data_IF_915378671355
#
_entry.id   IF_915378671355
#
_cell.length_a   1.000
_cell.length_b   1.000
_cell.length_c   1.000
_cell.angle_alpha   90.00
_cell.angle_beta   90.00
_cell.angle_gamma   90.00
#
_symmetry.space_group_name_H-M   'P 1'
#
loop_
_entity.id
_entity.type
_entity.pdbx_description
1 polymer ?
#
# COMPACT_ATOMS: atom_id res chain seq x y z
N UNK A 1 -1.16 11.13 -23.55
CA UNK A 1 -0.21 10.36 -22.77
C UNK A 1 -0.20 10.71 -21.40
N UNK A 2 -0.16 9.72 -20.52
CA UNK A 2 -0.03 10.16 -18.74
C UNK A 2 1.52 10.33 -18.65
N UNK A 3 1.77 11.11 -18.02
CA UNK A 3 3.13 11.52 -17.75
C UNK A 3 3.45 11.36 -15.85
N UNK A 4 4.51 10.96 -15.40
CA UNK A 4 4.29 10.28 -14.00
C UNK A 4 5.89 10.38 -13.43
N UNK A 5 6.03 10.18 -12.36
CA UNK A 5 7.30 9.60 -11.94
C UNK A 5 7.15 8.62 -11.22
N UNK A 6 7.55 7.69 -11.43
CA UNK A 6 7.91 6.11 -10.15
C UNK A 6 8.98 6.44 -9.32
N UNK A 7 10.35 6.75 -9.52
CA UNK A 7 11.45 7.26 -8.91
C UNK A 7 12.16 8.25 -9.02
N UNK A 8 13.08 9.01 -8.10
CA UNK A 8 13.67 10.30 -8.41
C UNK A 8 14.64 10.04 -9.28
N UNK A 9 14.56 11.20 -10.53
CA UNK A 9 14.98 11.48 -11.48
C UNK A 9 14.28 10.29 -13.26
N UNK A 10 13.43 9.84 -12.84
CA UNK A 10 12.91 9.18 -13.71
C UNK A 10 11.12 9.71 -14.48
N UNK A 11 11.13 9.74 -15.88
CA UNK A 11 9.76 10.16 -16.40
C UNK A 11 9.05 9.10 -17.29
N UNK A 12 8.33 8.72 -16.39
CA UNK A 12 7.23 7.46 -16.86
C UNK A 12 5.95 8.49 -18.18
N UNK A 13 6.10 7.50 -19.17
CA UNK A 13 5.54 7.68 -20.37
C UNK A 13 4.46 6.34 -20.29
N UNK A 14 2.97 6.90 -19.46
CA UNK A 14 1.56 5.77 -19.86
C UNK A 14 0.87 6.14 -21.05
N UNK A 15 -0.13 4.77 -20.97
CA UNK A 15 -1.18 5.03 -21.66
C UNK A 15 -1.89 5.62 -20.72
N UNK A 16 -3.12 6.68 -20.98
CA UNK A 16 -3.76 7.81 -20.61
C UNK A 16 -4.46 6.87 -19.44
N UNK A 17 -4.90 5.75 -19.39
CA UNK A 17 -5.65 5.02 -18.46
C UNK A 17 -4.92 3.92 -17.37
N UNK A 18 -3.26 4.21 -17.99
CA UNK A 18 -2.39 3.00 -17.22
C UNK A 18 -2.21 4.03 -15.56
N UNK A 19 -2.52 3.65 -14.60
CA UNK A 19 -2.59 4.14 -13.79
C UNK A 19 -2.66 2.48 -12.41
N UNK A 20 -2.10 2.97 -10.80
CA UNK A 20 -2.33 1.96 -9.94
C UNK A 20 -3.93 1.51 -9.19
N UNK A 21 -4.37 2.62 -9.31
CA UNK A 21 -5.74 2.78 -9.24
C UNK A 21 -6.64 2.15 -10.25
N UNK A 22 -6.99 2.28 -11.21
CA UNK A 22 -7.03 1.79 -12.94
C UNK A 22 -7.42 0.43 -12.26
N UNK A 23 -6.14 -0.18 -12.15
CA UNK A 23 -5.14 -1.46 -12.26
C UNK A 23 -5.76 -2.06 -10.88
N UNK A 24 -6.14 -1.54 -9.59
CA UNK A 24 -6.47 -2.16 -8.64
C UNK A 24 -8.28 -2.04 -8.88
N UNK A 25 -8.75 -1.31 -9.33
CA UNK A 25 -10.14 -1.35 -9.56
C UNK A 25 -10.62 -2.40 -10.18
N UNK A 26 -10.09 -2.86 -11.39
CA UNK A 26 -9.74 -4.28 -12.39
C UNK A 26 -9.84 -5.05 -11.71
N UNK A 27 -8.50 -4.98 -10.84
CA UNK A 27 -8.65 -6.28 -9.92
C UNK A 27 -9.55 -6.76 -9.17
N UNK A 28 -10.40 -5.69 -8.47
CA UNK A 28 -11.32 -5.61 -7.54
C UNK A 28 -12.59 -6.60 -8.21
N UNK A 29 -13.19 -5.55 -9.59
CA UNK A 29 -14.14 -6.28 -10.19
C UNK A 29 -13.63 -7.73 -10.45
N UNK A 30 -12.72 -8.47 -10.85
CA UNK A 30 -12.57 -9.50 -11.58
C UNK A 30 -12.53 -10.27 -9.83
N UNK A 31 -12.43 -10.06 -9.05
CA UNK A 31 -12.25 -10.93 -7.83
C UNK A 31 -13.75 -11.12 -7.24
N UNK A 32 -14.52 -10.46 -7.47
CA UNK A 32 -15.46 -9.73 -7.11
C UNK A 32 -15.62 -9.42 -5.42
N UNK A 33 -14.46 -8.78 -5.09
CA UNK A 33 -14.25 -7.43 -3.83
C UNK A 33 -15.18 -6.28 -4.09
N UNK A 34 -15.33 -5.77 -2.91
CA UNK A 34 -15.41 -4.21 -3.10
C UNK A 34 -14.34 -3.41 -2.63
N UNK A 35 -13.82 -2.15 -3.54
CA UNK A 35 -12.88 -1.97 -3.22
C UNK A 35 -12.70 -0.86 -1.55
N UNK A 36 -13.58 -1.06 -1.09
CA UNK A 36 -13.76 -0.56 0.87
C UNK A 36 -13.38 -1.56 0.93
N UNK A 37 -12.96 -2.68 1.01
CA UNK A 37 -12.47 -4.05 1.44
C UNK A 37 -10.83 -4.21 1.32
N UNK A 38 -10.54 -3.13 0.84
CA UNK A 38 -8.91 -3.13 0.46
C UNK A 38 -8.11 -2.60 1.31
N UNK A 39 -7.05 -3.08 1.17
CA UNK A 39 -5.80 -2.18 2.07
C UNK A 39 -4.55 -1.81 1.18
N UNK A 40 -4.64 -0.65 0.84
CA UNK A 40 -3.83 -0.24 0.21
C UNK A 40 -2.13 0.33 0.48
N UNK A 41 -1.57 0.09 0.39
CA UNK A 41 0.28 0.49 0.72
C UNK A 41 0.80 1.04 -0.08
N UNK A 42 1.58 2.08 -0.11
CA UNK A 42 2.28 3.04 -0.76
C UNK A 42 3.54 3.97 0.01
N UNK A 43 4.33 4.38 -1.05
CA UNK A 43 5.25 5.16 -0.53
C UNK A 43 5.78 6.45 -1.06
N UNK A 44 5.01 7.06 -2.24
CA UNK A 44 5.17 8.52 -3.22
C UNK A 44 3.74 8.70 -3.70
N UNK A 45 3.57 9.58 -4.59
CA UNK A 45 2.61 10.00 -4.66
C UNK A 45 2.18 9.32 -5.99
N UNK A 46 2.73 8.86 -6.73
CA UNK A 46 1.90 7.91 -7.60
C UNK A 46 1.24 6.60 -7.21
N UNK A 47 1.19 6.61 -5.77
CA UNK A 47 0.17 5.45 -5.08
C UNK A 47 -0.82 6.03 -5.37
N UNK A 48 -1.20 8.04 -4.51
CA UNK A 48 -2.58 8.46 -4.19
C UNK A 48 -3.33 8.17 -4.67
N UNK A 49 -3.90 7.81 -5.73
CA UNK A 49 -4.80 7.69 -6.81
C UNK A 49 -5.49 5.90 -6.42
N UNK A 50 -4.17 5.34 -5.90
CA UNK A 50 -4.68 4.30 -5.20
C UNK A 50 -5.15 3.81 -4.08
N UNK A 51 -4.20 4.49 -3.02
CA UNK A 51 -3.95 4.60 -1.84
C UNK A 51 -5.78 5.34 -1.42
N UNK A 52 -6.46 6.46 -2.60
CA UNK A 52 -7.68 7.15 -2.23
C UNK A 52 -8.94 6.06 -2.53
N UNK A 53 -8.60 5.19 -3.47
CA UNK A 53 -9.74 4.03 -3.99
C UNK A 53 -9.96 2.91 -2.88
N UNK A 54 -9.18 2.88 -2.36
CA UNK A 54 -8.80 1.52 -0.93
C UNK A 54 -9.63 1.91 0.05
N UNK A 55 -10.39 0.98 0.62
CA UNK A 55 -11.00 1.20 1.93
C UNK A 55 -9.93 1.48 3.02
N UNK A 56 -9.05 1.52 2.94
CA UNK A 56 -7.91 1.71 3.71
C UNK A 56 -6.84 1.95 2.60
N UNK A 57 -6.07 3.65 2.94
CA UNK A 57 -5.01 4.22 2.21
C UNK A 57 -3.99 4.28 3.03
N UNK A 58 -2.63 3.55 3.33
CA UNK A 58 -1.34 3.89 4.05
C UNK A 58 -0.51 4.34 2.92
N UNK A 59 0.42 5.09 3.92
CA UNK A 59 2.13 5.09 3.80
C UNK A 59 3.16 4.55 4.45
N UNK A 60 4.07 4.60 4.20
CA UNK A 60 5.40 3.97 5.13
C UNK A 60 5.99 5.36 5.19
N UNK A 61 6.58 5.49 6.66
CA UNK A 61 7.40 6.72 7.23
C UNK A 61 8.21 7.23 6.55
N UNK A 62 9.14 6.69 5.29
CA UNK A 62 9.82 7.60 4.70
C UNK A 62 8.83 7.97 3.02
N UNK A 63 7.83 8.00 3.11
CA UNK A 63 7.09 9.06 2.03
C UNK A 63 7.02 10.00 2.78
N UNK A 64 7.32 11.05 1.10
CA UNK A 64 6.84 12.88 1.50
C UNK A 64 6.08 12.80 2.24
N UNK A 65 6.24 14.03 2.82
CA UNK A 65 5.51 14.62 4.64
C UNK A 65 4.39 14.93 3.97
N UNK A 66 4.54 15.81 2.80
CA UNK A 66 2.97 16.55 2.21
C UNK A 66 2.53 15.44 1.96
N UNK A 67 2.52 14.11 1.49
CA UNK A 67 1.63 12.98 0.95
C UNK A 67 0.77 12.53 2.42
N UNK A 68 1.37 12.53 3.60
CA UNK A 68 1.08 11.40 5.15
C UNK A 68 -0.36 12.66 5.52
N UNK A 69 -0.42 13.32 4.90
CA UNK A 69 -2.11 14.38 5.43
C UNK A 69 -3.12 13.69 4.32
N UNK A 70 -2.93 13.10 3.63
CA UNK A 70 -4.03 12.65 2.48
C UNK A 70 -4.30 11.02 2.38
N UNK A 71 -3.81 10.21 3.30
CA UNK A 71 -4.17 8.57 3.82
C UNK A 71 -4.87 8.81 5.32
N UNK A 72 -5.32 7.30 5.22
CA UNK A 72 -6.15 7.12 6.33
C UNK A 72 -5.08 6.57 7.80
N UNK A 73 -3.74 6.07 7.02
CA UNK A 73 -2.92 6.11 8.53
C UNK A 73 -1.69 5.97 7.66
N UNK A 74 -0.34 6.80 8.17
CA UNK A 74 0.72 6.68 8.41
C UNK A 74 1.95 5.47 9.28
N UNK A 75 2.49 4.63 9.03
CA UNK A 75 3.00 3.52 9.65
C UNK A 75 4.54 4.99 10.32
N UNK A 76 5.13 3.90 11.54
CA UNK A 76 6.47 4.38 12.62
C UNK A 76 7.10 4.14 11.67
N UNK A 77 7.17 2.65 11.05
CA UNK A 77 8.55 2.15 10.50
C UNK A 77 8.47 2.94 8.75
N UNK A 78 9.29 2.60 8.13
CA UNK A 78 10.20 3.09 6.92
C UNK A 78 9.96 1.78 6.05
N UNK A 79 9.73 1.95 4.78
CA UNK A 79 9.46 0.50 3.79
C UNK A 79 9.12 -0.61 4.37
N UNK A 80 9.94 -1.54 4.05
CA UNK A 80 9.68 -2.57 5.02
C UNK A 80 9.29 -3.00 6.42
N UNK A 81 9.48 -2.41 6.99
CA UNK A 81 9.01 -2.24 8.49
C UNK A 81 7.72 -1.83 8.49
N UNK A 82 7.42 -0.28 8.04
CA UNK A 82 6.56 0.45 7.55
C UNK A 82 5.26 -0.77 7.58
N UNK A 83 5.43 -1.31 6.19
CA UNK A 83 4.73 -2.47 5.75
C UNK A 83 3.83 -3.67 6.21
N UNK A 84 4.72 -3.91 6.93
CA UNK A 84 4.89 -5.39 8.41
C UNK A 84 3.75 -4.28 9.25
N UNK A 85 4.13 -3.33 9.65
CA UNK A 85 3.21 -2.65 10.69
C UNK A 85 2.09 -2.43 10.28
N UNK A 86 1.70 -1.85 9.24
CA UNK A 86 0.39 -1.83 8.59
C UNK A 86 -0.46 -2.94 8.65
N UNK A 87 0.74 -4.08 8.07
CA UNK A 87 -0.65 -5.73 7.75
C UNK A 87 -0.99 -6.01 9.11
N UNK A 88 0.04 -5.89 10.42
CA UNK A 88 0.04 -6.85 11.76
C UNK A 88 -1.45 -5.74 12.25
N UNK A 89 -1.24 -4.29 11.74
CA UNK A 89 -2.93 -3.29 12.60
C UNK A 89 -3.86 -3.83 11.84
N UNK A 90 -4.08 -3.93 10.22
CA UNK A 90 -5.35 -4.00 9.70
C UNK A 90 -5.75 -5.35 9.08
N UNK A 91 -4.85 -6.42 9.31
CA UNK A 91 -5.16 -7.77 8.90
C UNK A 91 -5.22 -8.96 9.72
N UNK A 92 -3.87 -8.46 10.58
CA UNK A 92 -4.18 -9.88 12.02
C UNK A 92 -4.61 -8.71 12.95
N UNK A 93 -5.26 -9.51 13.78
CA UNK A 93 -5.49 -8.78 15.14
C UNK A 93 -4.22 -9.56 16.17
N UNK A 94 -3.21 -8.46 16.48
CA UNK A 94 -2.44 -8.24 17.27
C UNK A 94 -2.57 -9.54 18.61
N UNK A 95 -2.14 -10.72 19.00
CA UNK A 95 -2.11 -11.66 20.61
C UNK A 95 -1.42 -9.94 20.80
N UNK A 96 -2.03 -9.74 22.11
CA UNK A 96 -1.91 -8.84 23.54
C UNK A 96 -0.27 -9.37 23.48
N UNK A 97 0.93 -8.37 23.69
CA UNK A 97 1.99 -8.95 23.91
C UNK A 97 2.72 -9.97 24.90
N UNK A 98 2.51 -11.30 23.90
CA UNK A 98 2.55 -12.41 24.61
C UNK A 98 3.42 -13.69 23.66
N UNK A 99 4.45 -13.60 23.62
CA UNK A 99 5.00 -14.77 22.56
C UNK A 99 4.57 -14.75 21.08
N UNK A 100 5.04 -13.97 19.80
CA UNK A 100 6.06 -14.91 18.65
C UNK A 100 6.79 -15.88 18.49
N UNK A 101 6.27 -16.53 18.89
CA UNK A 101 6.75 -18.01 18.91
C UNK A 101 7.33 -18.15 17.52
N UNK A 102 8.98 -18.16 17.09
CA UNK A 102 9.52 -18.41 15.73
C UNK A 102 8.70 -18.77 14.67
N UNK A 103 8.60 -18.29 13.83
CA UNK A 103 7.75 -18.81 12.90
C UNK A 103 9.57 -19.48 11.55
N UNK A 104 9.10 -20.63 11.63
CA UNK A 104 10.08 -21.44 10.81
C UNK A 104 10.18 -21.05 9.19
N UNK A 105 11.05 -20.60 8.87
CA UNK A 105 10.43 -20.54 7.05
C UNK A 105 11.60 -21.27 6.28
N UNK A 106 11.51 -23.10 6.84
CA UNK A 106 11.68 -24.00 6.07
C UNK A 106 10.57 -25.22 5.14
N UNK A 107 9.29 -24.44 4.91
CA UNK A 107 8.59 -25.40 4.47
C UNK A 107 7.61 -24.36 3.57
N UNK A 108 8.25 -23.84 2.66
CA UNK A 108 8.09 -23.32 1.01
C UNK A 108 9.26 -23.89 -0.15
N UNK A 109 8.83 -25.25 -0.46
CA UNK A 109 8.94 -25.68 -1.49
C UNK A 109 8.10 -25.96 -3.08
#
# INVERSE_FOLDING_TARGET
>A
VRVGSSMPYFVDFLHPQASKANALARLCEHLGIDSTEVLAIGDGENDLEMLRRAGIGALVSNAPEDLKVLVDYVSEGESTDGVIEIIERFVFERPKAGRISQINIEEAQ
#
